data_IF_337528619120
#
_entry.id   IF_337528619120
#
_cell.length_a   1.000
_cell.length_b   1.000
_cell.length_c   1.000
_cell.angle_alpha   90.00
_cell.angle_beta   90.00
_cell.angle_gamma   90.00
#
_symmetry.space_group_name_H-M   'P 1'
#
loop_
_entity.id
_entity.type
_entity.pdbx_description
1 polymer ?
#
# COMPACT_ATOMS: atom_id res chain seq x y z
N UNK A 1 -9.51 -9.10 -25.84
CA UNK A 1 -9.98 -7.73 -25.15
C UNK A 1 -10.18 -7.87 -23.47
N UNK A 2 -9.94 -6.97 -22.38
CA UNK A 2 -9.79 -6.76 -21.32
C UNK A 2 -11.61 -6.32 -21.00
N UNK A 3 -12.08 -7.70 -20.36
CA UNK A 3 -13.75 -7.43 -20.33
C UNK A 3 -13.86 -7.60 -18.30
N UNK A 4 -14.53 -6.99 -17.80
CA UNK A 4 -14.94 -6.69 -16.30
C UNK A 4 -15.22 -7.76 -16.03
N UNK A 5 -15.23 -9.03 -16.42
CA UNK A 5 -15.44 -10.70 -16.13
C UNK A 5 -14.12 -11.20 -15.69
N UNK A 6 -13.18 -10.58 -16.59
CA UNK A 6 -11.47 -11.48 -16.31
C UNK A 6 -11.06 -10.76 -14.41
N UNK A 7 -11.50 -9.76 -14.20
CA UNK A 7 -11.65 -9.15 -13.22
C UNK A 7 -12.10 -9.90 -11.37
N UNK A 8 -10.92 -10.08 -10.56
CA UNK A 8 -12.00 -10.88 -9.70
C UNK A 8 -12.14 -9.34 -8.51
N UNK A 9 -13.60 -8.92 -8.56
CA UNK A 9 -14.42 -8.22 -7.45
C UNK A 9 -14.01 -8.25 -6.27
N UNK A 10 -14.59 -9.58 -5.59
CA UNK A 10 -14.14 -10.13 -4.35
C UNK A 10 -12.67 -10.06 -4.29
N UNK A 11 -11.88 -10.52 -4.84
CA UNK A 11 -10.29 -10.20 -4.79
C UNK A 11 -9.71 -8.74 -4.65
N UNK A 12 -10.36 -7.85 -5.71
CA UNK A 12 -10.02 -5.96 -5.20
C UNK A 12 -10.90 -5.83 -3.89
N UNK A 13 -11.16 -6.12 -3.37
CA UNK A 13 -12.09 -5.69 -2.04
C UNK A 13 -11.48 -6.33 -0.83
N UNK A 14 -10.94 -7.57 -0.90
CA UNK A 14 -9.97 -7.91 0.17
C UNK A 14 -8.64 -8.01 -0.10
N UNK A 15 -8.01 -7.15 -0.73
CA UNK A 15 -6.96 -7.00 -1.51
C UNK A 15 -6.54 -5.39 -0.51
N UNK A 16 -7.70 -4.86 -0.75
CA UNK A 16 -8.17 -3.23 -0.20
C UNK A 16 -7.92 -3.55 1.00
N UNK A 17 -9.07 -4.35 1.83
CA UNK A 17 -9.04 -4.40 2.93
C UNK A 17 -7.61 -5.02 3.54
N UNK A 18 -6.96 -5.83 3.19
CA UNK A 18 -5.95 -6.47 3.60
C UNK A 18 -5.07 -5.25 3.95
N UNK A 19 -4.53 -4.81 2.62
CA UNK A 19 -3.94 -3.65 2.82
C UNK A 19 -4.13 -1.88 4.04
N UNK A 20 -5.27 -2.36 4.39
CA UNK A 20 -5.75 -1.17 4.56
C UNK A 20 -5.37 -1.48 6.35
N UNK A 21 -5.67 -2.65 6.75
CA UNK A 21 -5.82 -3.18 8.09
C UNK A 21 -4.07 -3.76 8.32
N UNK A 22 -3.03 -4.09 7.17
CA UNK A 22 -1.38 -3.83 7.52
C UNK A 22 -1.12 -2.43 7.39
N UNK A 23 -1.74 -1.66 6.95
CA UNK A 23 -0.92 -0.11 7.53
C UNK A 23 -1.56 0.12 8.46
N UNK A 24 -2.65 0.15 8.79
CA UNK A 24 -3.42 0.42 10.44
C UNK A 24 -2.03 -0.66 11.41
N UNK A 25 -2.11 -1.64 11.43
CA UNK A 25 -1.24 -2.41 12.18
C UNK A 25 0.40 -1.89 11.84
N UNK A 26 0.84 -1.64 11.35
CA UNK A 26 2.08 -0.75 10.72
C UNK A 26 2.40 0.21 11.17
N UNK A 27 1.76 1.00 11.18
CA UNK A 27 1.41 2.44 11.54
C UNK A 27 1.39 2.98 13.02
N UNK A 28 0.56 1.89 13.76
CA UNK A 28 -0.03 2.24 15.02
C UNK A 28 0.33 1.46 16.26
N UNK A 29 0.77 -0.02 15.50
CA UNK A 29 1.62 -1.45 16.70
C UNK A 29 3.00 -1.36 16.57
N UNK A 30 3.03 -1.56 14.70
CA UNK A 30 4.79 -2.32 14.87
C UNK A 30 5.82 -1.02 14.59
N UNK A 31 5.66 -0.43 14.09
CA UNK A 31 6.60 0.72 13.30
C UNK A 31 6.43 2.04 13.24
N UNK A 32 5.25 2.69 14.16
CA UNK A 32 4.75 4.46 14.13
C UNK A 32 5.64 4.82 14.92
N UNK A 33 6.79 4.53 15.91
CA UNK A 33 7.66 5.26 16.02
C UNK A 33 9.37 5.36 15.22
N UNK A 34 9.25 4.09 14.56
CA UNK A 34 9.72 4.13 13.38
C UNK A 34 9.60 4.96 12.15
N UNK A 35 8.72 4.71 11.93
CA UNK A 35 8.30 5.96 10.94
C UNK A 35 8.22 7.61 11.15
N UNK A 36 7.75 8.09 12.32
CA UNK A 36 8.15 9.16 13.13
C UNK A 36 9.25 9.73 13.03
N UNK A 37 10.65 8.82 13.53
CA UNK A 37 11.98 8.82 13.72
C UNK A 37 12.95 9.13 11.67
N UNK A 38 12.01 8.33 10.90
CA UNK A 38 12.64 8.43 9.70
C UNK A 38 12.04 9.89 9.08
N UNK A 39 10.93 10.54 9.59
CA UNK A 39 10.55 11.60 9.43
C UNK A 39 11.04 13.42 9.69
N UNK A 40 11.94 12.77 10.84
CA UNK A 40 12.43 13.88 11.53
C UNK A 40 11.55 14.47 13.22
N UNK A 41 10.44 13.51 13.07
CA UNK A 41 10.01 14.07 13.96
C UNK A 41 9.52 13.26 14.96
N UNK A 42 9.63 13.83 16.12
CA UNK A 42 9.52 13.53 17.43
C UNK A 42 8.19 12.66 17.56
N UNK A 43 8.36 11.01 18.05
CA UNK A 43 7.43 10.82 18.80
C UNK A 43 6.11 10.56 19.72
N UNK A 44 4.88 11.43 19.02
CA UNK A 44 3.80 11.45 19.69
C UNK A 44 2.76 10.37 20.04
N UNK A 45 2.76 9.79 21.12
CA UNK A 45 1.74 9.02 21.49
C UNK A 45 0.37 9.26 21.85
N UNK A 46 0.30 10.45 21.48
CA UNK A 46 -1.41 11.04 21.34
C UNK A 46 -1.87 11.61 20.20
N UNK A 47 -0.87 11.64 19.12
CA UNK A 47 -1.11 11.97 18.09
C UNK A 47 -2.08 10.99 16.87
N UNK A 48 -3.51 11.46 16.72
CA UNK A 48 -4.24 10.59 15.91
C UNK A 48 -4.35 11.13 14.47
N UNK A 49 -4.08 9.86 13.42
CA UNK A 49 -4.36 10.24 12.19
C UNK A 49 -5.71 11.14 11.85
N UNK A 50 -5.60 11.74 11.17
CA UNK A 50 -6.74 12.93 10.89
C UNK A 50 -7.39 11.58 9.85
N UNK A 51 -9.36 11.89 10.73
CA UNK A 51 -10.18 11.22 9.46
C UNK A 51 -9.98 11.15 8.03
N UNK A 52 -9.60 11.84 7.70
CA UNK A 52 -9.08 11.94 5.92
C UNK A 52 -8.53 11.23 5.38
N UNK A 53 -7.28 10.52 6.60
CA UNK A 53 -6.07 9.88 6.48
C UNK A 53 -6.39 8.93 6.16
N UNK A 54 -7.32 8.05 7.48
CA UNK A 54 -7.96 7.06 7.18
C UNK A 54 -8.84 6.81 6.27
N UNK A 55 -9.58 7.56 5.81
CA UNK A 55 -10.09 7.45 4.81
C UNK A 55 -9.99 7.32 3.62
N UNK A 56 -8.51 8.04 3.20
CA UNK A 56 -7.85 8.18 2.11
C UNK A 56 -7.44 7.06 2.00
N UNK A 57 -6.50 6.77 3.16
CA UNK A 57 -5.82 5.15 2.86
C UNK A 57 -6.73 4.22 2.15
N UNK A 58 -8.09 3.48 2.73
CA UNK A 58 -8.68 2.64 1.82
C UNK A 58 -9.15 3.42 0.73
N UNK A 59 -9.56 4.61 0.27
CA UNK A 59 -9.99 4.53 -0.74
C UNK A 59 -8.83 3.93 -2.01
N UNK A 60 -7.17 5.05 -1.49
CA UNK A 60 -6.03 4.81 -2.33
C UNK A 60 -5.87 3.46 -2.01
N UNK A 61 -6.04 2.57 -1.75
CA UNK A 61 -5.93 1.36 -1.22
C UNK A 61 -6.71 0.16 -2.42
N UNK A 62 -8.19 0.56 -2.43
CA UNK A 62 -9.07 0.13 -3.31
C UNK A 62 -8.62 0.72 -4.43
N UNK A 63 -8.28 1.82 -5.00
CA UNK A 63 -7.78 2.43 -6.56
C UNK A 63 -6.73 1.40 -7.09
N UNK A 64 -5.48 0.99 -5.80
CA UNK A 64 -4.49 0.25 -6.27
C UNK A 64 -4.63 -1.27 -6.47
N UNK A 65 -5.30 -1.55 -5.50
CA UNK A 65 -5.98 -3.13 -5.64
C UNK A 65 -6.84 -3.35 -7.13
N UNK A 66 -7.36 -2.39 -7.53
CA UNK A 66 -8.61 -2.36 -8.98
C UNK A 66 -7.19 -2.43 -9.94
N UNK A 67 -6.38 -1.83 -10.10
CA UNK A 67 -5.17 -1.47 -11.10
C UNK A 67 -4.14 -2.48 -11.05
N UNK A 68 -4.07 -3.16 -9.91
CA UNK A 68 -2.86 -4.58 -10.02
C UNK A 68 -3.77 -5.91 -10.18
N UNK A 69 -5.72 -5.60 -10.17
CA UNK A 69 -6.21 -6.68 -10.74
C UNK A 69 -6.24 -6.96 -12.24
N UNK A 70 -6.32 -5.28 -12.80
CA UNK A 70 -6.12 -5.54 -14.09
C UNK A 70 -5.11 -5.43 -14.86
N UNK A 71 -4.02 -5.30 -14.05
CA UNK A 71 -2.64 -5.78 -14.36
C UNK A 71 -2.22 -7.28 -14.25
N UNK A 72 -2.69 -8.03 -13.50
CA UNK A 72 -2.63 -9.32 -13.50
C UNK A 72 -3.65 -9.94 -14.69
N UNK A 73 -4.64 -9.77 -14.64
CA UNK A 73 -5.71 -9.78 -15.76
C UNK A 73 -4.81 -9.88 -17.28
N UNK A 74 -4.32 -8.99 -16.92
CA UNK A 74 -2.88 -8.46 -18.66
C UNK A 74 -1.85 -9.75 -18.85
N UNK A 75 -1.40 -9.68 -17.60
CA UNK A 75 -0.23 -10.54 -17.81
C UNK A 75 -0.28 -12.08 -17.45
N UNK A 76 -1.93 -12.10 -17.25
CA UNK A 76 -1.84 -13.79 -17.21
C UNK A 76 -1.65 -14.57 -15.66
N UNK A 77 -1.83 -13.54 -14.97
CA UNK A 77 -1.45 -13.94 -13.58
C UNK A 77 -2.16 -15.15 -12.76
N UNK A 78 -2.19 -16.09 -13.04
CA UNK A 78 -3.50 -17.04 -12.87
C UNK A 78 -2.86 -17.47 -11.28
N UNK A 79 -1.51 -18.13 -11.02
CA UNK A 79 -1.91 -18.89 -9.83
C UNK A 79 -0.97 -17.64 -8.56
N UNK A 80 -1.26 -18.14 -7.39
CA UNK A 80 -0.58 -17.80 -5.63
C UNK A 80 0.76 -17.08 -6.21
N UNK A 81 1.55 -18.19 -6.47
CA UNK A 81 2.99 -17.64 -6.48
C UNK A 81 3.33 -16.42 -7.48
N UNK A 82 2.77 -16.31 -8.45
CA UNK A 82 3.09 -15.64 -9.49
C UNK A 82 2.42 -14.08 -8.98
N UNK A 83 1.54 -14.12 -8.39
CA UNK A 83 0.79 -13.32 -7.75
C UNK A 83 1.21 -12.42 -6.88
N UNK A 84 1.90 -13.17 -5.83
CA UNK A 84 2.93 -13.19 -5.31
C UNK A 84 4.25 -12.20 -5.27
N UNK A 85 4.90 -12.64 -6.48
CA UNK A 85 5.63 -12.31 -7.01
C UNK A 85 5.36 -11.06 -7.56
N UNK A 86 4.76 -10.84 -8.95
CA UNK A 86 3.85 -9.51 -8.96
C UNK A 86 3.92 -8.33 -8.01
N UNK A 87 3.28 -8.80 -7.09
CA UNK A 87 2.82 -7.75 -5.71
C UNK A 87 4.15 -7.52 -5.21
N UNK A 88 5.06 -8.17 -4.97
CA UNK A 88 6.37 -7.96 -4.10
C UNK A 88 7.03 -7.32 -4.88
N UNK A 89 7.32 -7.39 -6.35
CA UNK A 89 7.80 -6.36 -7.80
C UNK A 89 7.17 -4.96 -7.82
N UNK A 90 6.02 -4.83 -7.92
CA UNK A 90 5.47 -4.01 -7.82
C UNK A 90 5.62 -2.88 -6.31
N UNK A 91 5.06 -3.88 -5.06
CA UNK A 91 5.30 -3.45 -3.95
C UNK A 91 6.90 -2.74 -3.59
N UNK A 92 8.11 -3.28 -4.27
CA UNK A 92 9.03 -2.68 -3.71
C UNK A 92 9.50 -1.46 -4.69
N UNK A 93 9.15 -1.28 -5.74
CA UNK A 93 9.19 -0.43 -6.57
C UNK A 93 8.84 0.92 -5.79
N UNK A 94 7.28 0.72 -6.20
CA UNK A 94 6.41 1.38 -5.35
C UNK A 94 6.91 2.66 -3.87
N UNK A 95 7.72 1.40 -2.85
CA UNK A 95 8.25 1.77 -1.90
C UNK A 95 9.17 2.48 -2.12
N UNK A 96 10.04 1.96 -2.75
CA UNK A 96 11.31 2.77 -3.20
C UNK A 96 11.13 4.32 -4.11
N UNK A 97 9.92 4.48 -4.64
CA UNK A 97 9.54 5.95 -5.30
C UNK A 97 8.75 6.86 -4.23
N UNK A 98 8.15 6.31 -3.14
CA UNK A 98 7.67 6.78 -2.26
C UNK A 98 8.39 7.54 -0.62
N UNK A 99 9.73 6.21 -0.78
CA UNK A 99 10.72 6.67 0.30
C UNK A 99 11.99 7.79 -0.20
N UNK A 100 11.80 7.87 -2.07
CA UNK A 100 13.06 8.36 -2.21
C UNK A 100 12.36 9.99 -3.47
N UNK A 101 11.07 10.39 -3.40
CA UNK A 101 10.81 11.24 -3.58
C UNK A 101 9.74 12.02 -2.92
N UNK A 102 9.97 11.59 -1.69
CA UNK A 102 9.49 11.82 -0.72
C UNK A 102 9.70 13.23 0.72
N UNK A 103 9.09 14.47 0.15
CA UNK A 103 9.87 15.52 0.86
C UNK A 103 9.80 15.50 2.21
N UNK A 104 8.87 14.76 2.37
CA UNK A 104 8.77 14.79 3.90
C UNK A 104 9.79 13.28 4.64
N UNK A 105 10.39 12.93 4.22
CA UNK A 105 11.71 12.43 4.28
C UNK A 105 12.95 12.42 4.06
N UNK A 106 13.52 13.24 5.13
CA UNK A 106 14.69 14.26 4.93
C UNK A 106 15.92 13.73 4.69
N UNK A 107 16.34 12.23 5.01
CA UNK A 107 17.13 12.12 4.14
C UNK A 107 16.74 9.87 3.90
N UNK A 108 16.25 10.19 2.99
CA UNK A 108 15.94 8.93 2.14
C UNK A 108 16.90 7.90 1.83
N UNK A 109 18.60 7.78 2.26
CA UNK A 109 19.11 7.34 1.54
C UNK A 109 20.50 7.13 2.64
N UNK A 110 19.69 7.79 3.95
CA UNK A 110 21.28 7.51 5.17
C UNK A 110 20.06 6.75 6.40
#
# INVERSE_FOLDING_TARGET
MLTLSDISWTGIIAAALASFLLGGLWFTLLFGRAYARALGRAPDPKARPAPLMIVGSALWGLITAFATAVLMARLGTDTPPEALGLGLFLGCGYLAANTGLNPNIPRPLL
#
